data_IF_556260295031
#
_entry.id   IF_556260295031
#
_cell.length_a   1.000
_cell.length_b   1.000
_cell.length_c   1.000
_cell.angle_alpha   90.00
_cell.angle_beta   90.00
_cell.angle_gamma   90.00
#
_symmetry.space_group_name_H-M   'P 1'
#
loop_
_entity.id
_entity.type
_entity.pdbx_description
1 polymer ?
#
# COMPACT_ATOMS: atom_id res chain seq x y z
N UNK A 1 16.83 35.83 -58.91
CA UNK A 1 16.96 34.87 -58.13
C UNK A 1 17.02 33.31 -59.10
N UNK A 2 18.82 33.04 -58.95
CA UNK A 2 18.91 31.91 -59.38
C UNK A 2 18.39 30.65 -58.59
N UNK A 3 17.93 29.75 -59.50
CA UNK A 3 17.24 28.26 -59.22
C UNK A 3 18.19 27.78 -57.84
N UNK A 4 17.47 27.70 -56.43
CA UNK A 4 18.23 26.61 -55.37
C UNK A 4 17.73 25.35 -54.99
N UNK A 5 18.91 24.91 -55.69
CA UNK A 5 19.21 23.26 -55.39
C UNK A 5 18.40 23.25 -53.48
N UNK A 6 17.34 22.56 -53.74
CA UNK A 6 16.14 21.91 -51.88
C UNK A 6 17.42 20.57 -52.11
N UNK A 7 17.85 20.87 -51.40
CA UNK A 7 18.59 19.06 -51.10
C UNK A 7 17.99 18.61 -49.62
N UNK A 8 18.38 17.41 -49.44
CA UNK A 8 17.61 16.83 -48.21
C UNK A 8 18.48 16.98 -47.17
N UNK A 9 17.82 17.95 -46.03
CA UNK A 9 18.40 18.50 -45.18
C UNK A 9 17.26 18.29 -44.25
N UNK A 10 17.47 17.85 -42.67
CA UNK A 10 16.26 18.30 -41.78
C UNK A 10 16.20 19.96 -40.92
N UNK A 11 15.39 20.66 -41.45
CA UNK A 11 14.95 21.99 -41.57
C UNK A 11 15.01 22.16 -40.03
N UNK A 12 15.83 22.17 -39.53
CA UNK A 12 16.24 22.40 -37.96
C UNK A 12 17.48 21.90 -37.15
N UNK A 13 17.83 22.29 -36.54
CA UNK A 13 18.66 22.85 -35.71
C UNK A 13 18.47 23.12 -34.01
N UNK A 14 19.51 22.61 -33.24
CA UNK A 14 19.51 22.99 -31.85
C UNK A 14 20.83 23.00 -31.73
N UNK A 15 21.50 24.47 -30.97
CA UNK A 15 22.76 24.48 -30.90
C UNK A 15 22.99 25.08 -29.30
N UNK A 16 23.92 24.44 -28.91
CA UNK A 16 24.09 24.76 -27.12
C UNK A 16 24.77 25.81 -26.97
N UNK A 17 24.50 26.90 -26.39
CA UNK A 17 24.86 28.14 -26.73
C UNK A 17 26.48 28.34 -25.73
N UNK A 18 27.31 28.96 -26.36
CA UNK A 18 29.10 29.41 -25.32
C UNK A 18 28.52 30.45 -25.03
N UNK A 19 29.02 30.99 -23.44
CA UNK A 19 28.72 31.75 -22.87
C UNK A 19 29.20 33.29 -23.35
N UNK A 20 28.11 34.03 -23.89
CA UNK A 20 28.05 35.20 -24.30
C UNK A 20 27.36 35.06 -26.12
N UNK A 21 27.71 34.29 -26.47
CA UNK A 21 27.53 33.89 -27.77
C UNK A 21 26.27 34.84 -28.13
N UNK A 22 26.40 35.67 -29.36
CA UNK A 22 25.14 36.53 -30.44
C UNK A 22 25.05 35.78 -31.48
N UNK A 23 25.93 34.90 -32.34
CA UNK A 23 25.66 34.54 -33.32
C UNK A 23 25.27 32.91 -33.70
N UNK A 24 24.35 32.40 -34.19
CA UNK A 24 24.02 30.85 -34.29
C UNK A 24 23.62 30.63 -35.92
N UNK A 25 24.60 29.96 -36.43
CA UNK A 25 24.04 29.32 -38.01
C UNK A 25 22.68 28.34 -38.14
N UNK A 26 22.39 28.39 -39.15
CA UNK A 26 21.39 27.54 -39.29
C UNK A 26 22.09 26.66 -40.93
N UNK A 27 21.63 25.33 -40.54
CA UNK A 27 22.27 24.88 -42.11
C UNK A 27 21.37 24.35 -43.31
N UNK A 28 20.31 25.07 -43.17
CA UNK A 28 18.76 25.07 -44.60
C UNK A 28 18.74 26.34 -45.29
N UNK A 29 17.82 25.93 -45.81
CA UNK A 29 17.46 26.77 -47.10
C UNK A 29 16.19 27.75 -46.03
N UNK A 30 15.91 29.05 -46.41
CA UNK A 30 14.54 29.47 -46.04
C UNK A 30 14.37 30.89 -46.96
N UNK A 31 12.74 30.89 -47.41
CA UNK A 31 13.17 31.68 -48.73
C UNK A 31 12.72 32.94 -48.10
N UNK A 32 12.42 33.22 -46.98
CA UNK A 32 11.91 34.77 -46.58
C UNK A 32 12.17 34.74 -44.85
N UNK A 33 12.88 35.63 -44.54
CA UNK A 33 12.92 35.61 -42.97
C UNK A 33 12.05 35.23 -41.99
N UNK A 34 10.75 35.59 -42.13
CA UNK A 34 9.35 34.98 -41.66
C UNK A 34 9.46 33.84 -41.14
N UNK A 35 9.73 33.02 -41.98
CA UNK A 35 9.83 31.08 -42.03
C UNK A 35 10.80 30.71 -41.17
N UNK A 36 12.17 31.45 -40.40
CA UNK A 36 12.70 30.67 -39.73
C UNK A 36 12.18 31.39 -38.48
N UNK A 37 11.99 30.31 -37.25
CA UNK A 37 11.45 30.40 -35.96
C UNK A 37 12.61 30.06 -34.69
N UNK A 38 12.65 30.46 -34.04
CA UNK A 38 14.00 30.45 -33.06
C UNK A 38 13.01 29.95 -31.53
N UNK A 39 13.28 29.28 -30.82
CA UNK A 39 13.09 28.79 -29.50
C UNK A 39 14.25 28.27 -28.87
N UNK A 40 14.35 29.25 -27.73
CA UNK A 40 15.11 29.19 -26.40
C UNK A 40 14.61 28.34 -25.35
N UNK A 41 15.22 27.14 -24.93
CA UNK A 41 15.71 26.50 -23.85
C UNK A 41 16.52 26.77 -22.75
N UNK A 42 16.60 27.66 -22.11
CA UNK A 42 17.40 28.32 -20.74
C UNK A 42 18.39 27.33 -20.30
N UNK A 43 19.06 27.47 -19.69
CA UNK A 43 19.88 26.86 -18.97
C UNK A 43 19.53 26.59 -17.17
N UNK A 44 19.17 24.95 -16.93
CA UNK A 44 18.74 25.09 -15.90
C UNK A 44 16.79 24.85 -15.73
N UNK A 45 15.98 25.46 -16.85
CA UNK A 45 15.04 25.17 -17.00
C UNK A 45 14.24 24.11 -17.58
N UNK A 46 12.86 24.10 -17.31
CA UNK A 46 11.79 22.90 -17.86
C UNK A 46 11.73 23.49 -19.14
N UNK A 47 11.11 24.70 -19.34
CA UNK A 47 10.34 24.77 -20.16
C UNK A 47 11.04 25.80 -21.21
N UNK A 48 10.63 25.68 -22.77
CA UNK A 48 11.41 26.35 -23.56
C UNK A 48 10.31 27.53 -24.28
N UNK A 49 10.61 28.96 -24.77
CA UNK A 49 10.60 30.34 -24.82
C UNK A 49 10.60 30.60 -26.56
N UNK A 50 9.49 30.67 -27.05
CA UNK A 50 9.94 31.50 -28.36
C UNK A 50 10.73 32.87 -28.67
N UNK A 51 11.52 33.16 -29.73
CA UNK A 51 11.60 34.49 -29.91
C UNK A 51 11.11 34.56 -30.55
N UNK A 52 11.10 36.18 -30.70
CA UNK A 52 10.16 37.37 -31.72
C UNK A 52 10.88 37.68 -32.99
N UNK A 53 11.12 37.16 -34.34
CA UNK A 53 12.30 38.44 -34.91
C UNK A 53 12.03 39.50 -35.14
N UNK A 54 13.18 40.44 -35.24
CA UNK A 54 13.15 42.05 -35.21
C UNK A 54 12.85 42.42 -33.84
N UNK A 55 12.81 41.32 -32.74
CA UNK A 55 12.67 42.31 -31.14
C UNK A 55 13.75 41.16 -30.71
N UNK A 56 14.05 40.01 -30.49
CA UNK A 56 14.74 39.14 -29.82
C UNK A 56 16.06 38.54 -31.06
N UNK A 57 15.95 38.22 -32.12
CA UNK A 57 16.78 38.07 -33.19
C UNK A 57 16.45 38.97 -34.57
N UNK A 58 18.03 38.94 -35.26
CA UNK A 58 17.53 39.18 -37.04
C UNK A 58 17.73 38.22 -37.46
N UNK A 59 17.56 37.88 -38.56
CA UNK A 59 17.62 36.93 -39.63
C UNK A 59 18.91 37.69 -41.37
N UNK A 60 19.93 36.55 -41.07
CA UNK A 60 20.89 36.68 -42.46
C UNK A 60 20.86 35.85 -43.22
N UNK A 61 21.40 35.73 -44.05
CA UNK A 61 21.50 34.58 -45.08
C UNK A 61 20.04 33.54 -45.59
N UNK A 62 18.76 34.87 -45.99
CA UNK A 62 17.73 33.96 -46.61
C UNK A 62 17.92 33.60 -47.75
N UNK A 63 17.56 32.76 -48.72
CA UNK A 63 17.99 32.25 -50.19
C UNK A 63 18.60 31.83 -50.01
N UNK A 64 20.13 31.63 -49.16
CA UNK A 64 20.95 31.07 -49.36
C UNK A 64 20.95 29.56 -49.56
N UNK A 65 21.46 28.61 -50.84
CA UNK A 65 21.64 27.01 -50.56
C UNK A 65 22.21 26.30 -49.42
N UNK A 66 22.92 26.99 -48.56
CA UNK A 66 23.80 26.33 -47.44
C UNK A 66 23.27 27.17 -46.01
N UNK A 67 22.06 27.86 -46.36
CA UNK A 67 21.54 28.79 -44.89
C UNK A 67 22.54 29.66 -44.65
N UNK A 68 22.28 30.50 -43.28
CA UNK A 68 22.64 31.64 -42.81
C UNK A 68 22.44 31.50 -41.32
N UNK A 69 22.70 32.28 -40.68
CA UNK A 69 22.56 33.09 -39.22
C UNK A 69 21.19 33.60 -38.64
N UNK A 70 21.24 33.93 -37.29
CA UNK A 70 20.70 34.90 -37.19
C UNK A 70 21.54 35.19 -35.57
N UNK A 71 21.07 36.33 -35.57
CA UNK A 71 21.99 37.47 -34.67
C UNK A 71 20.62 37.90 -33.47
N UNK A 72 21.23 37.69 -32.07
CA UNK A 72 20.73 37.89 -30.98
C UNK A 72 20.81 39.60 -30.62
N UNK A 73 19.93 39.93 -30.45
CA UNK A 73 19.31 41.68 -30.25
C UNK A 73 19.87 41.92 -28.97
N UNK A 74 20.75 43.10 -29.25
CA UNK A 74 21.02 43.62 -27.56
C UNK A 74 20.07 44.47 -26.72
N UNK A 75 18.71 44.54 -27.39
CA UNK A 75 17.63 44.31 -26.47
C UNK A 75 17.05 43.53 -25.71
N UNK A 76 16.98 42.31 -26.02
CA UNK A 76 16.38 41.10 -25.53
C UNK A 76 17.60 40.63 -24.65
N UNK A 77 18.65 40.76 -25.19
CA UNK A 77 20.22 39.92 -25.02
C UNK A 77 21.30 40.65 -24.98
N UNK A 78 21.49 41.39 -23.83
CA UNK A 78 22.61 42.66 -23.82
C UNK A 78 23.87 42.04 -23.80
N UNK A 79 24.13 40.67 -23.36
CA UNK A 79 25.85 40.17 -23.41
C UNK A 79 25.04 38.88 -24.10
N UNK A 80 24.84 38.51 -24.81
CA UNK A 80 23.91 37.39 -25.72
C UNK A 80 23.31 36.08 -24.79
N UNK A 81 23.36 35.02 -25.28
CA UNK A 81 23.25 34.05 -24.80
C UNK A 81 24.11 32.89 -23.82
N UNK A 82 23.46 32.88 -22.31
CA UNK A 82 24.15 32.32 -21.50
C UNK A 82 24.75 30.83 -21.77
N UNK A 83 26.11 30.61 -21.61
CA UNK A 83 26.55 29.12 -21.77
C UNK A 83 25.52 28.23 -20.87
N UNK A 84 25.30 27.03 -22.23
CA UNK A 84 24.27 26.09 -21.55
C UNK A 84 22.66 26.78 -22.46
N UNK A 85 22.45 27.43 -22.61
CA UNK A 85 21.72 27.72 -23.86
C UNK A 85 21.00 26.85 -24.79
N UNK A 86 19.95 26.27 -24.59
CA UNK A 86 19.67 25.54 -26.06
C UNK A 86 18.93 26.64 -27.05
N UNK A 87 19.17 26.84 -28.27
CA UNK A 87 18.88 27.33 -29.26
C UNK A 87 18.39 26.51 -29.75
N UNK A 88 16.81 26.37 -30.60
CA UNK A 88 16.47 25.18 -31.37
C UNK A 88 16.06 26.64 -32.62
N UNK A 89 16.44 26.12 -33.54
CA UNK A 89 16.35 26.78 -34.58
C UNK A 89 15.31 26.29 -36.00
N UNK A 90 14.52 26.74 -36.20
CA UNK A 90 13.44 25.55 -37.39
C UNK A 90 12.76 26.86 -38.64
N UNK A 91 12.46 25.80 -39.53
CA UNK A 91 11.70 26.49 -40.26
C UNK A 91 9.83 26.09 -40.12
N UNK A 92 9.56 27.19 -40.68
CA UNK A 92 8.25 26.77 -40.07
C UNK A 92 7.28 28.08 -41.26
N UNK A 93 6.93 27.15 -42.86
CA UNK A 93 6.45 27.88 -44.07
C UNK A 93 4.49 28.05 -43.88
N UNK A 94 4.33 29.16 -43.68
CA UNK A 94 2.94 28.52 -44.14
C UNK A 94 2.59 27.71 -44.91
N UNK A 95 1.21 27.04 -45.13
CA UNK A 95 0.69 25.94 -45.60
C UNK A 95 -0.55 26.87 -46.64
N UNK A 96 0.02 28.01 -47.34
CA UNK A 96 -1.04 28.28 -48.06
C UNK A 96 -0.19 28.47 -49.53
N UNK A 97 -1.49 28.59 -50.95
CA UNK A 97 -1.17 29.17 -51.58
C UNK A 97 -1.73 30.47 -52.35
N UNK A 98 -0.75 31.72 -52.86
CA UNK A 98 -1.10 32.72 -53.33
C UNK A 98 -1.15 33.11 -54.21
N UNK A 99 -0.30 32.29 -55.15
CA UNK A 99 0.17 32.62 -56.45
C UNK A 99 -0.52 31.64 -57.33
N UNK A 100 -1.19 32.42 -58.33
CA UNK A 100 -2.32 31.64 -59.73
C UNK A 100 -1.59 31.86 -61.09
N UNK A 101 -2.13 30.54 -61.89
CA UNK A 101 -1.19 30.77 -62.91
C UNK A 101 -2.43 31.42 -63.93
N UNK A 102 -2.65 32.46 -64.54
CA UNK A 102 -4.02 33.28 -65.61
C UNK A 102 -3.34 31.91 -66.88
N UNK A 103 -5.16 31.50 -67.34
CA UNK A 103 -5.63 30.74 -68.18
C UNK A 103 -4.93 31.12 -69.40
N UNK A 104 -3.56 30.96 -70.25
CA UNK A 104 -3.33 31.53 -71.39
C UNK A 104 -2.64 32.57 -71.20
N UNK A 105 -1.84 32.67 -69.97
CA UNK A 105 -1.08 33.66 -69.60
C UNK A 105 0.49 32.80 -70.30
N UNK A 106 1.80 33.90 -70.08
CA UNK A 106 2.90 34.02 -70.23
C UNK A 106 2.87 32.38 -68.31
N UNK A 107 4.20 32.10 -69.01
CA UNK A 107 4.35 31.12 -67.70
C UNK A 107 5.63 31.34 -67.40
N UNK A 108 5.72 31.94 -66.46
CA UNK A 108 7.26 32.44 -65.93
C UNK A 108 8.29 31.42 -64.99
N UNK A 109 9.03 30.08 -65.52
CA UNK A 109 9.24 29.66 -64.88
C UNK A 109 10.13 30.18 -63.66
N UNK A 110 10.49 31.29 -63.32
CA UNK A 110 10.91 31.47 -62.03
C UNK A 110 9.76 31.34 -60.38
N UNK A 111 8.52 31.82 -61.19
CA UNK A 111 7.32 31.83 -60.22
C UNK A 111 7.25 30.23 -60.18
N UNK A 112 7.24 29.35 -61.03
CA UNK A 112 6.97 28.04 -60.84
C UNK A 112 7.70 27.27 -60.12
N UNK A 113 8.93 27.44 -60.16
CA UNK A 113 10.18 26.89 -59.88
C UNK A 113 9.97 27.04 -58.10
N UNK A 114 9.73 28.53 -57.67
CA UNK A 114 9.50 28.88 -56.56
C UNK A 114 8.13 28.49 -55.83
N UNK A 115 7.03 28.15 -56.48
CA UNK A 115 5.88 26.99 -55.49
C UNK A 115 6.22 25.57 -55.81
N UNK A 116 7.23 25.25 -56.50
CA UNK A 116 7.83 24.06 -56.09
C UNK A 116 8.57 23.89 -55.33
N UNK A 117 9.93 24.96 -55.12
CA UNK A 117 10.45 24.23 -54.17
C UNK A 117 9.86 24.40 -52.71
N UNK A 118 8.71 25.52 -52.48
CA UNK A 118 8.29 25.73 -51.34
C UNK A 118 7.08 24.73 -51.13
N UNK A 119 6.37 23.96 -52.01
CA UNK A 119 5.97 22.38 -51.90
C UNK A 119 7.27 21.59 -51.18
N UNK A 120 8.18 21.04 -51.89
CA UNK A 120 9.15 20.51 -51.04
C UNK A 120 9.70 20.74 -49.44
N UNK A 121 9.98 22.68 -49.58
CA UNK A 121 10.47 22.53 -48.53
C UNK A 121 8.98 22.57 -47.26
N UNK A 122 8.14 22.76 -47.73
CA UNK A 122 7.06 22.23 -46.59
C UNK A 122 6.84 20.64 -46.35
N UNK A 123 6.79 19.50 -47.50
CA UNK A 123 6.99 18.46 -47.12
C UNK A 123 8.22 18.20 -46.64
N UNK A 124 9.41 18.42 -46.72
CA UNK A 124 10.64 18.55 -45.17
C UNK A 124 10.31 19.07 -44.05
N UNK A 125 9.27 19.90 -43.33
CA UNK A 125 8.95 20.19 -42.65
C UNK A 125 7.36 19.56 -42.04
N UNK A 126 6.67 18.58 -42.55
CA UNK A 126 6.01 17.72 -42.02
C UNK A 126 6.73 16.39 -42.07
N UNK A 127 7.72 16.00 -42.95
CA UNK A 127 8.83 15.27 -42.20
C UNK A 127 9.17 15.12 -40.89
N UNK A 128 9.49 16.23 -40.61
CA UNK A 128 10.14 16.54 -39.14
C UNK A 128 9.64 16.51 -38.60
N UNK A 129 8.25 17.31 -38.75
CA UNK A 129 7.23 17.57 -37.78
C UNK A 129 6.92 15.98 -36.92
N UNK A 130 6.09 15.42 -38.19
CA UNK A 130 5.77 13.86 -38.05
C UNK A 130 6.79 13.12 -37.00
N UNK A 131 8.20 12.86 -37.54
CA UNK A 131 9.00 12.24 -36.95
C UNK A 131 8.96 12.98 -35.34
N UNK A 132 8.70 13.85 -34.75
CA UNK A 132 8.41 14.43 -33.44
C UNK A 132 7.20 14.56 -32.53
N UNK A 133 6.17 13.60 -33.32
CA UNK A 133 5.16 13.37 -33.26
C UNK A 133 4.92 11.29 -32.41
N UNK A 134 4.29 11.12 -31.67
CA UNK A 134 3.99 9.50 -31.12
C UNK A 134 3.16 8.86 -32.18
N UNK A 135 4.07 7.60 -33.23
CA UNK A 135 3.54 6.99 -34.05
C UNK A 135 3.71 5.37 -33.96
N UNK A 136 2.99 4.53 -34.62
CA UNK A 136 2.89 3.12 -35.00
C UNK A 136 4.72 2.59 -35.63
N UNK A 137 5.27 1.45 -34.83
CA UNK A 137 6.03 1.11 -35.71
C UNK A 137 5.41 0.48 -37.12
N UNK A 138 6.78 0.41 -38.08
CA UNK A 138 6.21 -0.33 -39.39
C UNK A 138 5.87 -1.80 -39.54
N UNK A 139 6.45 -1.85 -38.28
CA UNK A 139 6.10 -3.85 -37.58
C UNK A 139 4.64 -3.87 -37.25
N UNK A 140 3.99 -2.60 -36.81
CA UNK A 140 2.59 -2.98 -36.00
C UNK A 140 1.70 -3.55 -37.01
N UNK A 141 0.86 -4.50 -36.41
CA UNK A 141 -0.39 -4.91 -37.02
C UNK A 141 -1.41 -3.83 -36.93
N UNK A 142 -1.76 -2.80 -36.19
CA UNK A 142 -2.57 -1.72 -36.44
C UNK A 142 -2.08 -0.52 -37.56
N UNK A 143 -3.38 -0.44 -37.90
CA UNK A 143 -3.51 0.81 -38.99
C UNK A 143 -3.53 2.29 -38.35
N UNK A 144 -3.96 2.33 -37.27
CA UNK A 144 -3.96 3.65 -36.59
C UNK A 144 -3.94 3.45 -35.28
N UNK A 145 -3.51 4.72 -34.23
CA UNK A 145 -4.00 4.43 -32.75
C UNK A 145 -4.96 6.24 -32.74
N UNK A 146 -6.08 5.79 -32.19
CA UNK A 146 -6.84 6.95 -31.76
C UNK A 146 -7.14 6.99 -30.39
N UNK A 147 -6.77 8.63 -30.03
CA UNK A 147 -6.86 8.62 -28.97
C UNK A 147 -8.31 8.58 -28.39
N UNK A 148 -8.70 8.59 -26.93
CA UNK A 148 -9.93 8.46 -26.49
C UNK A 148 -10.40 10.23 -26.44
N UNK A 149 -12.18 9.98 -26.43
CA UNK A 149 -12.60 11.16 -26.04
C UNK A 149 -12.34 12.10 -25.20
N UNK A 150 -12.57 13.27 -25.52
CA UNK A 150 -11.72 14.32 -24.53
C UNK A 150 -11.77 14.29 -22.71
N UNK A 151 -13.63 13.56 -23.53
CA UNK A 151 -14.05 13.72 -21.21
C UNK A 151 -13.72 12.36 -21.06
N UNK A 152 -13.00 11.75 -21.41
CA UNK A 152 -12.35 10.33 -20.77
C UNK A 152 -10.98 10.32 -20.73
N UNK A 153 -10.49 11.88 -21.37
CA UNK A 153 -9.25 12.00 -20.91
C UNK A 153 -8.85 12.53 -19.83
N UNK A 154 -9.85 13.74 -19.87
CA UNK A 154 -9.77 14.82 -18.70
C UNK A 154 -9.09 14.56 -17.27
N UNK A 155 -7.32 14.73 -16.78
CA UNK A 155 -6.95 14.22 -15.99
C UNK A 155 -6.34 12.70 -15.87
N UNK A 156 -6.45 12.14 -16.97
CA UNK A 156 -5.79 10.55 -17.16
C UNK A 156 -4.54 10.32 -17.72
N UNK A 157 -3.81 9.63 -18.04
CA UNK A 157 -2.80 9.09 -18.31
C UNK A 157 -3.06 8.38 -19.64
N UNK A 158 -2.04 8.41 -20.46
CA UNK A 158 -2.34 8.01 -21.59
C UNK A 158 -1.10 6.72 -21.60
N UNK A 159 -2.61 5.42 -21.36
CA UNK A 159 -1.78 4.09 -21.70
C UNK A 159 -2.35 3.01 -22.42
N UNK A 160 -1.51 1.89 -22.53
CA UNK A 160 -2.61 0.87 -23.87
C UNK A 160 -3.20 0.02 -23.32
N UNK A 161 -3.97 -0.96 -23.76
CA UNK A 161 -4.60 -1.89 -23.23
C UNK A 161 -3.84 -3.09 -23.93
N UNK A 162 -4.72 -4.34 -23.48
CA UNK A 162 -3.96 -5.22 -24.02
C UNK A 162 -3.98 -5.56 -25.15
N UNK A 163 -4.81 -5.30 -26.13
CA UNK A 163 -4.55 -4.86 -28.03
C UNK A 163 -3.68 -3.78 -28.25
N UNK A 164 -2.74 -3.06 -27.55
CA UNK A 164 -2.01 -2.27 -27.74
C UNK A 164 -2.96 -0.80 -28.40
N UNK A 165 -4.32 -0.52 -28.18
CA UNK A 165 -5.01 0.72 -28.29
C UNK A 165 -4.75 1.48 -27.05
N UNK A 166 -4.81 2.89 -27.78
CA UNK A 166 -4.35 4.09 -26.63
C UNK A 166 -5.81 3.97 -25.55
N UNK A 167 -5.54 3.88 -23.94
CA UNK A 167 -6.69 4.13 -23.07
C UNK A 167 -6.28 5.31 -22.23
N UNK A 168 -7.34 6.25 -21.81
CA UNK A 168 -7.22 6.80 -20.60
C UNK A 168 -7.08 6.16 -19.12
N UNK A 169 -6.28 5.82 -18.77
CA UNK A 169 -6.04 5.25 -17.63
C UNK A 169 -6.07 6.11 -16.39
N UNK A 170 -6.67 5.36 -15.20
CA UNK A 170 -6.17 6.37 -13.99
C UNK A 170 -4.62 5.75 -13.67
N UNK A 171 -3.65 7.10 -13.64
CA UNK A 171 -3.10 6.94 -12.58
C UNK A 171 -2.87 7.89 -11.91
N UNK A 172 -1.20 7.12 -10.49
CA UNK A 172 -0.85 7.87 -9.79
C UNK A 172 0.50 8.64 -10.42
N UNK A 173 0.74 9.48 -10.68
CA UNK A 173 2.37 10.42 -11.09
C UNK A 173 3.79 9.40 -10.98
N UNK A 174 4.66 8.95 -11.30
CA UNK A 174 6.01 8.55 -10.91
C UNK A 174 6.57 9.11 -9.96
N UNK A 175 6.20 10.26 -9.66
CA UNK A 175 6.72 11.00 -8.57
C UNK A 175 5.97 11.08 -7.16
N UNK A 176 5.01 9.88 -7.43
CA UNK A 176 4.62 9.23 -5.72
C UNK A 176 5.93 8.00 -6.38
N UNK A 177 6.66 8.53 -5.24
CA UNK A 177 7.87 6.99 -4.82
C UNK A 177 6.77 6.28 -4.21
N UNK A 178 6.24 4.85 -4.41
CA UNK A 178 5.50 4.23 -4.00
C UNK A 178 5.82 4.25 -2.31
N UNK A 179 4.79 4.62 -1.06
CA UNK A 179 5.41 4.85 0.03
C UNK A 179 6.26 3.90 0.86
N UNK A 180 6.19 2.88 0.16
CA UNK A 180 7.28 1.62 0.24
C UNK A 180 7.32 1.02 -0.73
N UNK A 181 8.57 -0.15 -1.11
CA UNK A 181 8.39 -1.16 -1.55
C UNK A 181 7.06 -1.74 -2.13
N UNK A 182 7.16 -2.31 -1.00
CA UNK A 182 5.52 -3.14 -0.34
C UNK A 182 4.52 -2.61 -1.32
N UNK A 183 4.30 -1.26 -1.77
CA UNK A 183 3.14 -0.70 -2.65
C UNK A 183 3.22 -1.10 -3.96
N UNK A 184 4.63 -1.25 -4.38
CA UNK A 184 4.74 -0.97 -5.62
C UNK A 184 4.54 -2.53 -6.49
N UNK A 185 5.19 -3.81 -5.39
CA UNK A 185 6.02 -4.70 -6.02
C UNK A 185 4.46 -6.02 -5.56
N UNK A 186 3.26 -5.55 -4.36
CA UNK A 186 2.51 -6.45 -4.02
C UNK A 186 0.70 -5.82 -4.20
N UNK A 187 1.11 -4.59 -4.12
CA UNK A 187 -0.20 -4.40 -4.16
C UNK A 187 -1.24 -3.64 -5.69
N UNK A 188 -0.02 -3.44 -6.54
CA UNK A 188 -0.64 -2.83 -7.61
C UNK A 188 -0.31 -4.26 -8.89
N UNK A 189 0.33 -5.08 -8.47
CA UNK A 189 -0.19 -6.46 -9.45
C UNK A 189 -1.23 -7.17 -9.03
N UNK A 190 -1.94 -6.86 -7.82
CA UNK A 190 -3.38 -7.47 -7.54
C UNK A 190 -4.41 -7.22 -8.13
N UNK A 191 -4.96 -8.17 -9.06
CA UNK A 191 -6.29 -7.89 -10.07
C UNK A 191 -6.99 -7.59 -9.62
N UNK A 192 -7.28 -7.60 -8.52
CA UNK A 192 -8.99 -7.03 -7.72
C UNK A 192 -8.74 -6.28 -6.23
N UNK A 193 -10.00 -5.59 -6.11
CA UNK A 193 -10.28 -5.06 -4.83
C UNK A 193 -9.77 -5.77 -3.49
N UNK A 194 -10.46 -7.27 -3.66
CA UNK A 194 -10.12 -8.14 -2.88
C UNK A 194 -8.81 -8.65 -2.38
N UNK A 195 -8.39 -8.71 -3.26
CA UNK A 195 -6.57 -8.94 -3.30
C UNK A 195 -5.61 -7.89 -2.91
N UNK A 196 -6.00 -7.07 -3.35
CA UNK A 196 -5.63 -5.89 -2.79
C UNK A 196 -5.75 -5.60 -1.02
N UNK A 197 -6.91 -6.03 -0.26
CA UNK A 197 -6.73 -5.76 0.81
C UNK A 197 -6.19 -6.98 1.34
N UNK A 198 -6.37 -8.52 0.79
CA UNK A 198 -5.24 -9.29 1.70
C UNK A 198 -3.95 -9.09 1.82
N UNK A 199 -3.13 -8.50 0.53
CA UNK A 199 -1.78 -7.77 0.45
C UNK A 199 -2.02 -7.06 1.50
N UNK A 200 -2.34 -5.87 1.68
CA UNK A 200 -2.51 -5.26 2.88
C UNK A 200 -2.68 -5.43 3.79
N UNK A 201 -2.77 -7.19 4.53
CA UNK A 201 -3.20 -7.20 5.56
C UNK A 201 -4.09 -6.73 6.19
N UNK A 202 -5.04 -6.05 5.69
CA UNK A 202 -6.69 -5.36 5.64
C UNK A 202 -7.50 -6.73 5.66
N UNK A 203 -7.50 -7.33 6.55
CA UNK A 203 -8.11 -8.62 6.86
C UNK A 203 -9.30 -8.59 7.05
N UNK A 204 -10.16 -8.99 6.57
CA UNK A 204 -11.33 -8.95 6.12
C UNK A 204 -11.99 -9.83 7.59
N UNK A 205 -11.78 -8.99 8.86
CA UNK A 205 -11.80 -9.54 9.74
C UNK A 205 -13.64 -9.65 10.55
N UNK A 206 -14.24 -9.13 10.29
CA UNK A 206 -16.35 -9.25 10.23
C UNK A 206 -16.97 -10.14 10.00
N UNK A 207 -16.49 -10.47 8.66
CA UNK A 207 -17.39 -11.67 8.31
C UNK A 207 -17.38 -13.04 8.84
N UNK A 208 -16.34 -13.64 9.85
CA UNK A 208 -16.03 -14.77 10.42
C UNK A 208 -14.94 -15.08 11.51
N UNK A 209 -15.29 -14.23 12.19
CA UNK A 209 -14.63 -14.16 13.89
C UNK A 209 -15.71 -14.75 14.41
N UNK A 210 -15.67 -16.14 15.28
CA UNK A 210 -16.47 -15.86 16.83
C UNK A 210 -15.46 -16.03 17.23
N UNK A 211 -16.28 -15.47 18.86
CA UNK A 211 -15.18 -14.25 19.72
C UNK A 211 -13.83 -14.37 20.16
N UNK A 212 -13.04 -15.66 19.75
CA UNK A 212 -11.93 -16.11 20.57
C UNK A 212 -10.84 -15.47 19.71
N UNK A 213 -10.48 -14.51 19.30
CA UNK A 213 -9.39 -13.72 18.45
C UNK A 213 -9.11 -12.01 18.83
N UNK A 214 -9.41 -11.95 20.02
CA UNK A 214 -9.48 -10.40 20.58
C UNK A 214 -8.11 -10.56 20.94
N UNK A 215 -7.11 -11.31 21.09
CA UNK A 215 -5.47 -11.64 21.70
C UNK A 215 -4.87 -11.54 20.63
N UNK A 216 -4.45 -10.67 20.32
CA UNK A 216 -2.67 -10.03 19.89
C UNK A 216 -2.09 -10.31 20.07
N UNK A 217 -1.27 -11.90 20.48
CA UNK A 217 0.20 -11.61 20.75
C UNK A 217 1.40 -11.02 19.75
N UNK A 218 1.86 -10.28 19.82
CA UNK A 218 3.08 -9.55 18.67
C UNK A 218 3.91 -10.92 18.90
N UNK A 219 4.10 -11.18 17.42
CA UNK A 219 5.19 -12.42 17.29
C UNK A 219 6.12 -12.20 17.25
N UNK A 220 6.85 -11.26 17.48
CA UNK A 220 8.35 -10.33 17.46
C UNK A 220 9.47 -10.71 18.76
N UNK A 221 8.69 -11.30 19.76
CA UNK A 221 9.98 -11.18 21.25
C UNK A 221 9.59 -12.27 21.84
N UNK A 222 10.89 -13.53 20.99
CA UNK A 222 10.79 -14.74 21.36
C UNK A 222 11.55 -15.10 23.17
N UNK A 223 12.26 -13.76 23.41
CA UNK A 223 13.08 -13.49 24.58
C UNK A 223 12.38 -13.45 25.97
N UNK A 224 10.66 -13.04 26.52
CA UNK A 224 10.42 -13.44 27.59
C UNK A 224 9.04 -14.04 27.04
N UNK A 225 8.09 -14.35 28.46
CA UNK A 225 6.99 -14.99 28.50
C UNK A 225 6.29 -13.58 28.18
N UNK A 226 4.98 -13.45 27.46
CA UNK A 226 4.59 -12.51 27.11
C UNK A 226 3.02 -11.95 28.17
N UNK A 227 3.72 -11.31 29.55
CA UNK A 227 3.12 -11.64 30.48
C UNK A 227 2.38 -9.83 30.28
N UNK A 228 1.42 -9.59 29.71
CA UNK A 228 1.09 -8.57 30.20
C UNK A 228 0.57 -8.21 31.63
N UNK A 229 0.87 -6.90 32.66
CA UNK A 229 0.13 -7.08 33.64
C UNK A 229 -1.09 -7.45 33.88
N UNK A 230 -1.42 -8.63 34.45
CA UNK A 230 -2.87 -8.64 34.75
C UNK A 230 -3.53 -9.91 33.95
N UNK A 231 -2.53 -10.22 32.70
CA UNK A 231 -3.07 -11.35 31.85
C UNK A 231 -2.05 -12.50 32.15
N UNK A 232 -1.75 -13.33 33.21
CA UNK A 232 -0.71 -14.51 32.86
C UNK A 232 -1.80 -15.82 32.06
N UNK A 233 -1.18 -15.82 30.53
CA UNK A 233 -1.74 -17.07 30.17
C UNK A 233 -0.31 -17.78 30.26
N UNK A 234 -0.95 -18.81 30.68
CA UNK A 234 -0.04 -19.97 31.48
C UNK A 234 -0.29 -20.77 30.24
N UNK A 235 0.94 -20.99 29.32
CA UNK A 235 1.59 -21.48 28.11
C UNK A 235 2.47 -22.89 29.14
N UNK A 236 1.57 -23.55 29.45
CA UNK A 236 2.59 -24.66 29.99
C UNK A 236 1.16 -25.70 29.40
N UNK A 237 1.35 -26.72 28.43
CA UNK A 237 0.50 -27.73 27.99
C UNK A 237 0.30 -28.84 28.46
N UNK A 238 -0.14 -28.65 29.76
CA UNK A 238 -1.45 -29.65 30.67
C UNK A 238 -2.29 -29.04 31.56
N UNK A 239 -2.30 -27.70 31.04
CA UNK A 239 -3.59 -26.89 31.49
C UNK A 239 -5.02 -27.20 31.18
N UNK A 240 -6.06 -28.28 31.66
CA UNK A 240 -7.16 -27.99 31.05
C UNK A 240 -8.10 -26.99 32.08
N UNK A 241 -8.48 -26.02 31.45
CA UNK A 241 -9.32 -24.99 31.63
C UNK A 241 -8.82 -23.92 31.93
N UNK A 242 -8.98 -22.71 31.22
CA UNK A 242 -9.03 -21.35 31.25
C UNK A 242 -9.61 -21.00 32.84
N UNK A 243 -9.52 -21.17 34.19
CA UNK A 243 -10.07 -20.67 35.16
C UNK A 243 -10.16 -19.73 35.44
N UNK A 244 -10.53 -18.77 35.56
CA UNK A 244 -10.54 -17.60 36.49
C UNK A 244 -10.64 -18.36 37.89
N UNK A 245 -9.45 -18.03 38.72
CA UNK A 245 -9.43 -18.77 39.88
C UNK A 245 -10.51 -17.96 41.28
N UNK A 246 -11.85 -17.74 40.38
CA UNK A 246 -12.74 -16.94 41.10
C UNK A 246 -13.52 -17.63 42.15
N UNK A 247 -13.47 -18.13 43.48
CA UNK A 247 -14.05 -18.82 44.39
C UNK A 247 -15.48 -19.85 43.76
N UNK A 248 -16.10 -20.69 43.97
CA UNK A 248 -16.87 -21.50 43.47
C UNK A 248 -17.79 -21.82 42.30
N UNK A 249 -18.00 -21.93 41.43
CA UNK A 249 -19.06 -22.85 40.76
C UNK A 249 -18.87 -21.89 39.25
N UNK A 250 -17.71 -22.55 38.53
CA UNK A 250 -17.49 -22.71 37.26
C UNK A 250 -17.89 -23.60 36.10
N UNK A 251 -18.01 -24.84 36.98
CA UNK A 251 -18.62 -26.45 36.29
C UNK A 251 -19.44 -27.01 37.29
N UNK A 252 -20.36 -27.66 37.53
CA UNK A 252 -20.93 -28.45 38.04
C UNK A 252 -20.65 -30.13 37.99
N UNK A 253 -20.60 -30.93 38.68
CA UNK A 253 -19.92 -32.35 38.39
C UNK A 253 -20.66 -33.19 39.03
N UNK A 254 -21.49 -34.40 39.03
CA UNK A 254 -22.22 -34.91 39.72
C UNK A 254 -21.03 -36.12 40.06
N UNK A 255 -21.07 -36.81 41.28
CA UNK A 255 -20.62 -37.82 42.02
C UNK A 255 -21.44 -39.19 42.48
N UNK A 256 -21.48 -40.05 42.35
CA UNK A 256 -22.54 -40.86 42.57
C UNK A 256 -21.69 -42.55 43.93
N UNK A 257 -20.55 -41.39 43.62
CA UNK A 257 -19.63 -42.38 44.57
C UNK A 257 -19.68 -42.28 46.07
N UNK A 258 -19.10 -43.24 46.83
CA UNK A 258 -19.22 -43.37 48.84
C UNK A 258 -18.07 -42.94 48.99
N UNK A 259 -16.82 -42.70 48.36
CA UNK A 259 -15.98 -42.17 48.82
C UNK A 259 -15.07 -41.28 47.65
N UNK A 260 -14.86 -40.15 47.94
CA UNK A 260 -14.41 -39.24 46.97
C UNK A 260 -13.30 -38.56 47.63
N UNK A 261 -11.61 -38.30 47.09
CA UNK A 261 -10.56 -37.78 47.09
C UNK A 261 -10.48 -36.37 46.77
N UNK A 262 -10.59 -35.35 47.48
CA UNK A 262 -10.63 -33.97 46.62
C UNK A 262 -9.32 -33.93 45.64
N UNK A 263 -9.46 -33.27 44.49
CA UNK A 263 -7.88 -33.09 43.77
C UNK A 263 -7.96 -32.01 42.97
N UNK A 264 -6.36 -31.12 42.77
CA UNK A 264 -6.34 -30.19 42.07
C UNK A 264 -7.35 -29.94 41.20
N UNK A 265 -8.14 -30.86 39.80
CA UNK A 265 -8.83 -30.61 39.04
C UNK A 265 -10.02 -29.96 39.51
N UNK A 266 -10.45 -29.97 40.83
CA UNK A 266 -11.96 -30.04 41.82
C UNK A 266 -11.83 -28.31 41.79
N UNK A 267 -10.70 -27.92 41.73
CA UNK A 267 -10.33 -26.09 41.64
C UNK A 267 -11.80 -25.15 41.03
N UNK A 268 -12.57 -24.49 41.87
CA UNK A 268 -13.68 -24.17 41.25
C UNK A 268 -15.00 -24.71 41.01
N UNK A 269 -14.79 -26.05 40.82
CA UNK A 269 -16.12 -26.69 40.28
C UNK A 269 -16.89 -27.01 41.69
N UNK A 270 -18.60 -27.69 41.70
CA UNK A 270 -19.45 -27.86 42.40
C UNK A 270 -19.63 -28.74 42.20
N UNK A 271 -19.10 -29.61 42.96
CA UNK A 271 -19.19 -31.43 43.90
C UNK A 271 -20.91 -31.82 43.58
N UNK A 272 -21.69 -32.76 42.77
CA UNK A 272 -23.10 -32.90 43.45
C UNK A 272 -22.90 -34.55 44.11
N UNK A 273 -23.02 -34.64 45.19
CA UNK A 273 -22.88 -36.40 45.60
C UNK A 273 -24.43 -36.52 45.76
N UNK A 274 -24.47 -37.76 44.95
CA UNK A 274 -25.75 -37.96 44.72
C UNK A 274 -26.02 -39.37 45.48
N UNK A 275 -25.31 -39.70 46.02
CA UNK A 275 -25.56 -41.44 47.04
C UNK A 275 -26.88 -41.76 47.70
N UNK A 276 -26.75 -42.30 48.15
CA UNK A 276 -28.05 -42.49 48.80
C UNK A 276 -27.70 -43.38 50.53
N UNK A 277 -25.99 -43.55 50.49
CA UNK A 277 -25.17 -43.89 51.65
C UNK A 277 -24.03 -43.03 51.66
N UNK A 278 -24.18 -42.63 53.19
CA UNK A 278 -23.05 -41.75 53.69
C UNK A 278 -21.61 -42.13 52.51
N UNK A 279 -20.91 -41.13 52.53
CA UNK A 279 -20.09 -40.43 51.45
C UNK A 279 -18.96 -39.86 52.40
N UNK A 280 -17.59 -40.89 52.46
CA UNK A 280 -16.27 -40.10 52.83
C UNK A 280 -15.71 -39.16 51.74
N UNK A 281 -15.26 -37.78 52.44
CA UNK A 281 -14.74 -36.91 51.43
C UNK A 281 -13.53 -36.73 52.42
N UNK A 282 -12.49 -37.02 51.41
CA UNK A 282 -11.10 -37.20 51.67
C UNK A 282 -10.61 -35.77 51.26
N UNK A 283 -9.86 -35.01 51.92
CA UNK A 283 -9.01 -33.75 52.03
C UNK A 283 -7.84 -34.08 51.74
N UNK A 284 -6.79 -33.99 50.85
CA UNK A 284 -5.36 -35.07 50.23
C UNK A 284 -4.48 -34.62 51.40
N UNK A 285 -3.49 -34.97 51.88
CA UNK A 285 -2.56 -34.18 52.59
C UNK A 285 -1.19 -33.50 51.09
N UNK A 286 -0.65 -32.40 51.08
CA UNK A 286 0.52 -31.80 50.53
C UNK A 286 1.15 -33.12 50.22
N UNK A 287 1.97 -33.79 50.43
CA UNK A 287 3.19 -34.84 49.99
C UNK A 287 2.10 -35.94 48.82
N UNK A 288 0.84 -36.34 48.69
CA UNK A 288 0.05 -37.12 48.27
C UNK A 288 -0.71 -36.62 47.08
N UNK A 289 -1.08 -35.16 46.81
CA UNK A 289 -1.52 -34.02 45.95
C UNK A 289 -1.28 -32.92 46.57
N UNK A 290 -0.13 -31.78 45.46
CA UNK A 290 -0.09 -30.97 46.07
C UNK A 290 -0.97 -29.61 45.15
N UNK A 291 -2.32 -29.89 46.37
CA UNK A 291 -2.99 -28.47 45.98
C UNK A 291 -2.17 -26.92 46.62
N UNK A 292 -2.65 -26.12 45.53
CA UNK A 292 -1.97 -24.67 45.43
C UNK A 292 -2.90 -23.84 46.31
N UNK A 293 -2.38 -23.25 47.12
CA UNK A 293 -3.07 -22.02 47.82
C UNK A 293 -4.04 -21.07 46.66
N UNK A 294 -5.47 -20.71 47.70
CA UNK A 294 -6.41 -20.26 46.60
C UNK A 294 -7.36 -21.47 46.14
N UNK A 295 -6.87 -22.92 46.17
CA UNK A 295 -8.12 -24.02 46.18
C UNK A 295 -9.62 -23.65 47.15
N UNK A 296 -10.93 -23.96 45.81
CA UNK A 296 -11.52 -23.70 46.21
C UNK A 296 -12.81 -24.48 45.46
N UNK A 297 -13.45 -25.42 46.27
CA UNK A 297 -14.56 -26.28 45.90
C UNK A 297 -15.81 -26.67 46.73
N UNK A 298 -16.78 -26.63 46.01
CA UNK A 298 -18.24 -26.80 46.84
C UNK A 298 -18.83 -27.95 46.46
N UNK A 299 -19.09 -28.44 47.86
CA UNK A 299 -19.63 -30.05 47.83
C UNK A 299 -20.75 -29.85 48.41
N UNK A 300 -21.75 -30.35 47.69
CA UNK A 300 -23.28 -30.30 48.03
C UNK A 300 -23.86 -31.57 48.31
N UNK A 301 -24.52 -32.01 49.01
CA UNK A 301 -25.38 -33.19 49.34
C UNK A 301 -26.47 -33.05 48.91
N UNK A 302 -26.04 -33.71 47.92
CA UNK A 302 -28.29 -34.09 46.85
C UNK A 302 -28.63 -35.66 47.06
N UNK A 303 -27.30 -36.66 47.42
CA UNK A 303 -28.33 -37.61 47.89
C UNK A 303 -28.78 -37.65 49.41
N UNK A 304 -29.02 -38.52 49.87
CA UNK A 304 -29.56 -38.81 50.94
C UNK A 304 -28.73 -39.07 52.08
N UNK A 305 -27.58 -40.29 51.84
CA UNK A 305 -26.06 -40.12 51.98
C UNK A 305 -25.50 -39.08 52.49
N UNK A 306 -25.06 -39.06 54.16
CA UNK A 306 -24.42 -37.61 54.57
C UNK A 306 -23.12 -37.23 54.19
N UNK A 307 -22.74 -36.85 54.05
CA UNK A 307 -21.02 -36.53 53.83
C UNK A 307 -20.21 -35.51 54.92
N UNK A 308 -19.21 -36.79 54.80
CA UNK A 308 -18.25 -36.96 56.05
C UNK A 308 -16.87 -36.07 55.47
N UNK A 309 -16.60 -35.06 56.12
CA UNK A 309 -14.99 -34.92 55.43
C UNK A 309 -14.34 -35.29 56.38
N UNK A 310 -12.67 -35.85 56.18
CA UNK A 310 -11.98 -36.21 56.34
C UNK A 310 -10.69 -35.34 56.17
N UNK A 311 -9.34 -35.50 56.74
CA UNK A 311 -8.10 -35.03 56.80
C UNK A 311 -7.19 -36.39 56.33
N UNK A 312 -6.44 -36.73 54.81
CA UNK A 312 -5.68 -36.97 55.15
C UNK A 312 -4.31 -37.21 56.07
N UNK A 313 -3.33 -38.03 56.51
CA UNK A 313 -1.69 -38.06 56.86
C UNK A 313 -2.00 -37.22 58.26
N UNK A 314 -1.14 -36.05 58.28
CA UNK A 314 -1.25 -35.34 59.95
C UNK A 314 -2.33 -33.64 59.61
N UNK A 315 -2.33 -33.51 58.38
CA UNK A 315 -3.21 -32.39 57.91
C UNK A 315 -4.52 -32.24 59.21
N UNK A 316 -4.83 -31.25 59.38
CA UNK A 316 -6.28 -31.06 59.67
C UNK A 316 -7.13 -29.56 59.39
N UNK A 317 -8.52 -30.21 59.74
CA UNK A 317 -9.46 -29.01 59.51
C UNK A 317 -10.43 -28.72 60.27
N UNK A 318 -10.00 -27.13 59.81
CA UNK A 318 -10.77 -26.32 60.94
C UNK A 318 -11.95 -26.15 60.19
N UNK A 319 -13.47 -25.97 60.81
CA UNK A 319 -14.63 -25.67 60.60
C UNK A 319 -15.52 -25.36 62.11
N UNK A 320 -16.36 -24.67 62.09
CA UNK A 320 -17.33 -24.54 63.06
C UNK A 320 -17.72 -25.74 64.23
N UNK A 321 -17.43 -25.81 65.07
CA UNK A 321 -17.42 -26.66 66.42
C UNK A 321 -16.67 -28.04 66.14
N UNK A 322 -16.19 -28.30 65.20
CA UNK A 322 -15.23 -29.27 64.89
C UNK A 322 -16.29 -30.26 64.19
N UNK A 323 -17.50 -29.54 63.23
CA UNK A 323 -18.50 -30.37 63.22
C UNK A 323 -18.03 -30.54 61.54
N UNK A 324 -18.28 -32.03 61.24
CA UNK A 324 -17.30 -32.55 59.98
C UNK A 324 -18.10 -33.11 59.46
N UNK A 325 -19.47 -33.40 59.47
CA UNK A 325 -20.41 -33.61 58.88
C UNK A 325 -21.76 -33.34 58.17
N UNK A 326 -22.05 -33.13 56.85
CA UNK A 326 -23.03 -32.42 56.13
C UNK A 326 -24.36 -32.40 57.11
N UNK A 327 -25.33 -31.17 57.60
CA UNK A 327 -26.14 -31.13 58.18
C UNK A 327 -27.49 -31.45 57.71
N UNK A 328 -27.26 -32.08 56.86
CA UNK A 328 -28.44 -33.15 55.81
C UNK A 328 -28.76 -32.40 54.27
N UNK A 329 -29.85 -33.33 53.89
CA UNK A 329 -29.35 -33.14 52.78
C UNK A 329 -29.81 -31.74 51.69
N UNK A 330 -29.12 -31.13 50.75
CA UNK A 330 -29.39 -29.74 50.08
C UNK A 330 -28.05 -29.17 51.09
N UNK A 331 -27.08 -29.31 51.55
CA UNK A 331 -26.63 -28.56 52.96
C UNK A 331 -25.33 -28.86 52.03
N UNK A 332 -24.57 -27.32 51.64
CA UNK A 332 -23.38 -26.65 50.65
C UNK A 332 -22.48 -26.84 52.15
N UNK A 333 -21.55 -26.89 51.53
CA UNK A 333 -20.24 -27.18 52.09
C UNK A 333 -18.89 -26.52 51.33
N UNK A 334 -18.56 -25.30 51.49
CA UNK A 334 -17.50 -25.30 50.69
C UNK A 334 -15.87 -25.62 51.33
N UNK A 335 -14.82 -25.78 50.58
CA UNK A 335 -13.86 -26.11 50.80
C UNK A 335 -12.83 -25.61 50.53
N UNK A 336 -11.60 -24.74 51.41
CA UNK A 336 -10.64 -24.35 51.48
C UNK A 336 -9.18 -24.62 51.53
N UNK A 337 -8.22 -24.62 50.94
CA UNK A 337 -7.00 -25.27 51.13
C UNK A 337 -6.66 -23.24 51.87
N UNK A 338 -6.15 -23.40 53.28
CA UNK A 338 -6.04 -22.13 53.46
C UNK A 338 -4.57 -22.62 54.81
N UNK A 339 -3.13 -22.28 54.31
CA UNK A 339 -2.19 -22.03 54.68
C UNK A 339 -2.26 -21.04 56.00
N UNK A 340 -2.51 -21.56 57.24
CA UNK A 340 -2.03 -21.02 58.59
C UNK A 340 -0.73 -20.78 58.66
N UNK A 341 0.19 -20.04 59.48
CA UNK A 341 1.58 -20.27 59.83
C UNK A 341 2.11 -21.31 60.77
N UNK A 342 0.90 -21.71 62.32
CA UNK A 342 0.61 -22.53 62.88
C UNK A 342 -0.71 -23.26 63.06
N UNK A 343 -1.63 -23.55 61.61
CA UNK A 343 -2.39 -23.86 62.05
C UNK A 343 -3.45 -24.84 60.83
N UNK A 344 -4.68 -25.07 60.88
CA UNK A 344 -5.09 -26.31 59.95
C UNK A 344 -5.10 -26.00 58.75
N UNK A 345 -4.49 -26.59 57.61
CA UNK A 345 -4.43 -26.34 55.99
C UNK A 345 -5.73 -26.58 55.28
N UNK A 346 -6.96 -27.19 55.93
CA UNK A 346 -7.98 -27.41 55.18
C UNK A 346 -8.95 -26.20 56.21
N UNK A 347 -9.79 -25.40 55.57
CA UNK A 347 -11.19 -24.81 55.65
C UNK A 347 -12.17 -25.23 55.05
N UNK A 348 -13.59 -26.11 56.49
CA UNK A 348 -14.65 -26.14 55.89
C UNK A 348 -14.98 -25.24 56.03
N UNK A 349 -16.68 -24.54 55.51
CA UNK A 349 -17.40 -23.91 56.08
C UNK A 349 -18.87 -24.39 55.01
N UNK A 350 -19.88 -24.32 55.97
CA UNK A 350 -21.30 -24.15 55.52
C UNK A 350 -22.31 -24.84 56.25
N UNK A 351 -23.16 -26.01 55.66
CA UNK A 351 -24.06 -26.41 56.78
C UNK A 351 -23.52 -27.76 56.82
N UNK A 352 -22.89 -27.38 57.87
CA UNK A 352 -22.01 -28.91 58.89
C UNK A 352 -22.52 -28.82 60.63
N UNK A 353 -22.74 -30.55 60.82
CA UNK A 353 -22.85 -30.92 62.10
C UNK A 353 -21.53 -31.37 62.75
#
# INVERSE_FOLDING_TARGET
MTDIPILSTLPSVTITATANQTNFGYPFVVLSSDQLKVSRLPAGQASAVDLVETTDYTVTGVGNENGGSIDLTPGSFPTGATEGDRLTLFRQIPIERLTDFRFRGRFDARVANKEFDTIYLVAQELSRDLGRTIGLQPADALDSINLPLDTERAGRFLAFDAGGLAIAAAGTSADLTPVSAFINDELFDDVDAATARATLGALAVLSGMTANRLLRVNPSDTSQPQQVPGIIIEDDANDADIGIASGHGNKVEEVAATTYTIIGADAGKTKVFTAATAVTITLPENATEDIARGFGCLCVQAGAGDLTFQAQGAETILSLDSSLTSLGQGAAIGVQRVEIASGPEWLATGGLL
#
